data_IF_753357864012
#
_entry.id   IF_753357864012
#
_cell.length_a   1.000
_cell.length_b   1.000
_cell.length_c   1.000
_cell.angle_alpha   90.00
_cell.angle_beta   90.00
_cell.angle_gamma   90.00
#
_symmetry.space_group_name_H-M   'P 1'
#
loop_
_entity.id
_entity.type
_entity.pdbx_description
1 polymer ?
#
# COMPACT_ATOMS: atom_id res chain seq x y z
N UNK A 1 55.29 -10.60 0.09
CA UNK A 1 54.59 -9.79 -0.93
C UNK A 1 53.71 -10.96 -0.90
N UNK A 2 52.71 -10.97 0.21
CA UNK A 2 51.96 -12.05 -0.03
C UNK A 2 50.68 -11.55 1.74
N UNK A 3 50.73 -10.26 1.77
CA UNK A 3 49.58 -9.85 3.00
C UNK A 3 48.80 -9.02 2.19
N UNK A 4 48.86 -8.54 1.03
CA UNK A 4 48.17 -7.59 0.72
C UNK A 4 46.66 -8.34 -0.17
N UNK A 5 46.96 -9.68 -0.42
CA UNK A 5 45.65 -10.13 -1.53
C UNK A 5 44.53 -10.79 -0.41
N UNK A 6 45.07 -11.00 1.03
CA UNK A 6 43.81 -11.51 1.94
C UNK A 6 42.88 -10.61 2.16
N UNK A 7 43.62 -9.44 2.64
CA UNK A 7 42.58 -8.53 3.13
C UNK A 7 41.51 -8.02 2.28
N UNK A 8 41.73 -7.85 1.10
CA UNK A 8 40.77 -7.48 -0.13
C UNK A 8 39.53 -8.40 -0.06
N UNK A 9 39.93 -10.18 0.07
CA UNK A 9 38.88 -10.73 0.23
C UNK A 9 38.02 -11.10 1.25
N UNK A 10 38.44 -10.80 2.75
CA UNK A 10 37.95 -10.80 3.66
C UNK A 10 36.85 -9.81 4.13
N UNK A 11 37.12 -8.74 3.23
CA UNK A 11 36.36 -7.52 3.22
C UNK A 11 35.06 -7.77 2.48
N UNK A 12 35.40 -7.91 1.37
CA UNK A 12 34.38 -8.89 0.31
C UNK A 12 33.66 -9.72 0.50
N UNK A 13 33.90 -11.15 1.31
CA UNK A 13 33.41 -11.99 2.18
C UNK A 13 32.73 -11.58 3.22
N UNK A 14 32.83 -10.80 4.14
CA UNK A 14 32.01 -9.65 5.17
C UNK A 14 30.80 -9.39 4.47
N UNK A 15 31.44 -8.55 3.43
CA UNK A 15 29.79 -7.68 2.97
C UNK A 15 29.16 -8.91 2.38
N UNK A 16 29.34 -9.63 1.46
CA UNK A 16 28.74 -10.31 1.12
C UNK A 16 27.95 -11.06 2.08
N UNK A 17 28.17 -11.47 3.06
CA UNK A 17 27.79 -12.04 4.47
C UNK A 17 26.82 -11.18 4.96
N UNK A 18 27.17 -10.25 4.73
CA UNK A 18 25.84 -8.79 5.25
C UNK A 18 25.19 -8.65 4.38
N UNK A 19 24.68 -8.51 2.93
CA UNK A 19 23.99 -8.51 2.13
C UNK A 19 22.78 -9.73 2.27
N UNK A 20 23.40 -11.13 2.13
CA UNK A 20 22.76 -12.24 2.57
C UNK A 20 21.80 -12.30 3.31
N UNK A 21 22.51 -11.90 4.37
CA UNK A 21 21.72 -11.89 5.88
C UNK A 21 20.39 -10.75 6.04
N UNK A 22 21.69 -9.57 5.54
CA UNK A 22 19.80 -8.51 5.27
C UNK A 22 18.44 -8.69 4.48
N UNK A 23 19.29 -9.07 3.29
CA UNK A 23 18.02 -9.54 2.10
C UNK A 23 17.22 -11.42 2.62
N UNK A 24 18.17 -11.85 3.41
CA UNK A 24 17.43 -13.41 4.13
C UNK A 24 16.31 -12.79 5.01
N UNK A 25 16.85 -11.87 5.69
CA UNK A 25 15.96 -11.40 7.27
C UNK A 25 14.26 -10.58 6.71
N UNK A 26 14.84 -9.79 5.40
CA UNK A 26 14.01 -9.05 4.96
C UNK A 26 13.06 -9.72 4.49
N UNK A 27 13.43 -10.82 3.47
CA UNK A 27 12.65 -12.09 2.66
C UNK A 27 11.75 -12.30 3.94
N UNK A 28 12.00 -12.85 5.02
CA UNK A 28 12.08 -14.03 6.04
C UNK A 28 10.63 -12.64 6.47
N UNK A 29 10.87 -11.54 6.21
CA UNK A 29 10.36 -10.37 7.24
C UNK A 29 8.95 -9.96 6.15
N UNK A 30 9.32 -9.99 4.91
CA UNK A 30 7.83 -9.94 4.02
C UNK A 30 7.31 -11.22 3.36
N UNK A 31 7.91 -12.28 3.77
CA UNK A 31 7.12 -13.68 3.88
C UNK A 31 6.38 -13.76 4.90
N UNK A 32 6.76 -13.82 6.22
CA UNK A 32 5.80 -13.80 7.56
C UNK A 32 4.64 -12.88 7.54
N UNK A 33 4.96 -11.61 7.21
CA UNK A 33 3.94 -10.53 7.34
C UNK A 33 2.73 -10.57 6.37
N UNK A 34 3.37 -11.13 4.79
CA UNK A 34 2.45 -11.14 3.91
C UNK A 34 1.69 -12.04 3.35
N UNK A 35 2.46 -13.34 3.59
CA UNK A 35 2.57 -14.58 3.60
C UNK A 35 1.29 -15.02 4.30
N UNK A 36 1.10 -14.93 5.66
CA UNK A 36 0.15 -15.59 6.31
C UNK A 36 -1.27 -14.99 6.18
N UNK A 37 -1.53 -13.61 6.00
CA UNK A 37 -2.54 -13.25 5.35
C UNK A 37 -2.86 -13.92 3.82
N UNK A 38 -2.18 -13.88 3.12
CA UNK A 38 -2.24 -14.37 1.46
C UNK A 38 -2.65 -15.96 1.74
N UNK A 39 -2.34 -16.74 2.63
CA UNK A 39 -2.97 -18.08 2.69
C UNK A 39 -4.17 -17.63 3.20
N UNK A 40 -4.69 -17.17 4.24
CA UNK A 40 -5.98 -17.10 4.93
C UNK A 40 -6.94 -16.26 3.46
N UNK A 41 -6.79 -15.12 2.90
CA UNK A 41 -7.06 -15.03 1.81
C UNK A 41 -7.56 -15.67 0.41
N UNK A 42 -6.41 -16.31 0.34
CA UNK A 42 -6.82 -17.39 -0.67
C UNK A 42 -7.61 -18.66 -0.04
N UNK A 43 -7.75 -18.97 0.98
CA UNK A 43 -8.70 -20.13 1.43
C UNK A 43 -9.78 -18.97 1.01
N UNK A 44 -10.03 -18.43 1.87
CA UNK A 44 -11.52 -17.16 1.91
C UNK A 44 -11.87 -17.16 0.33
N UNK A 45 -11.29 -16.61 -0.77
CA UNK A 45 -11.92 -16.62 -2.30
C UNK A 45 -12.29 -17.86 -2.41
N UNK A 46 -11.58 -19.10 -1.88
CA UNK A 46 -13.02 -20.62 -2.32
C UNK A 46 -13.98 -20.83 -2.29
N UNK A 47 -14.44 -20.11 -1.01
CA UNK A 47 -16.12 -20.28 -0.55
C UNK A 47 -16.75 -18.90 -1.03
N UNK A 48 -15.87 -17.86 -1.93
CA UNK A 48 -16.67 -16.61 -2.20
C UNK A 48 -17.20 -16.98 -3.76
N UNK A 49 -18.24 -16.55 -4.17
CA UNK A 49 -18.86 -16.15 -5.66
C UNK A 49 -17.99 -15.15 -5.65
N UNK A 50 -18.17 -14.66 -7.40
CA UNK A 50 -17.47 -13.90 -8.14
C UNK A 50 -17.48 -12.39 -7.65
N UNK A 51 -19.02 -12.39 -7.47
CA UNK A 51 -19.80 -10.88 -7.22
C UNK A 51 -19.25 -10.51 -5.94
N UNK A 52 -19.58 -11.55 -5.02
CA UNK A 52 -19.03 -11.57 -3.08
C UNK A 52 -17.25 -11.01 -3.69
N UNK A 53 -16.51 -11.71 -4.32
CA UNK A 53 -15.20 -11.44 -4.58
C UNK A 53 -14.83 -9.86 -5.00
N UNK A 54 -15.68 -9.34 -5.94
CA UNK A 54 -15.80 -7.93 -6.35
C UNK A 54 -15.89 -7.06 -5.54
N UNK A 55 -16.99 -7.59 -4.23
CA UNK A 55 -16.95 -6.53 -3.24
C UNK A 55 -15.64 -6.49 -1.98
N UNK A 56 -15.30 -7.96 -1.85
CA UNK A 56 -14.37 -7.99 -1.15
C UNK A 56 -12.77 -7.21 -1.47
N UNK A 57 -13.02 -7.60 -3.06
CA UNK A 57 -11.93 -7.55 -3.50
C UNK A 57 -11.21 -5.87 -3.92
N UNK A 58 -11.95 -5.61 -4.15
CA UNK A 58 -12.38 -4.36 -5.00
C UNK A 58 -13.09 -2.96 -4.48
N UNK A 59 -14.46 -3.02 -4.44
CA UNK A 59 -15.18 -2.42 -4.10
C UNK A 59 -15.15 -1.64 -2.55
N UNK A 60 -14.79 -2.89 -1.29
CA UNK A 60 -14.74 -2.27 -0.25
C UNK A 60 -13.43 -1.78 0.33
N UNK A 61 -12.30 -2.20 -0.06
CA UNK A 61 -10.96 -1.90 0.08
C UNK A 61 -10.98 -0.51 -0.68
N UNK A 62 -11.37 -0.31 -1.69
CA UNK A 62 -11.48 1.11 -2.49
C UNK A 62 -11.85 2.10 -1.52
N UNK A 63 -13.17 1.78 -0.77
CA UNK A 63 -14.27 2.45 -0.08
C UNK A 63 -13.29 3.21 1.42
N UNK A 64 -12.72 2.59 1.72
CA UNK A 64 -12.30 2.07 2.74
C UNK A 64 -10.69 3.60 2.60
N UNK A 65 -10.00 3.11 1.29
CA UNK A 65 -9.31 3.61 0.98
C UNK A 65 -9.18 5.17 0.49
N UNK A 66 -10.24 5.20 -0.25
CA UNK A 66 -10.70 6.71 -0.67
C UNK A 66 -10.98 7.55 0.62
N UNK A 67 -11.88 6.97 1.61
CA UNK A 67 -12.62 7.76 2.59
C UNK A 67 -11.07 8.03 3.99
N UNK A 68 -10.12 6.95 4.31
CA UNK A 68 -9.04 7.06 5.02
C UNK A 68 -7.85 8.03 3.74
N UNK A 69 -7.61 7.82 3.19
CA UNK A 69 -6.45 8.55 2.48
C UNK A 69 -6.70 9.90 2.49
N UNK A 70 -7.86 10.56 1.62
CA UNK A 70 -8.39 12.25 1.52
C UNK A 70 -8.54 12.53 3.02
N UNK A 71 -8.62 11.98 4.25
CA UNK A 71 -9.11 12.43 5.37
C UNK A 71 -7.83 12.76 6.07
N UNK A 72 -6.96 11.96 5.75
CA UNK A 72 -5.80 11.95 6.99
C UNK A 72 -4.43 11.95 6.66
N UNK A 73 -4.22 11.90 5.04
CA UNK A 73 -2.80 11.81 4.75
C UNK A 73 -2.02 12.99 4.38
N UNK A 74 -3.10 13.90 4.01
CA UNK A 74 -2.79 15.70 3.93
C UNK A 74 -2.06 16.00 5.88
N UNK A 75 -2.95 15.61 6.41
CA UNK A 75 -2.64 16.07 7.67
C UNK A 75 -1.45 14.94 8.23
N UNK A 76 -1.14 13.83 8.22
CA UNK A 76 -0.60 13.56 8.15
C UNK A 76 0.86 13.54 7.98
N UNK A 77 1.24 14.14 7.14
CA UNK A 77 2.25 14.63 5.82
C UNK A 77 2.83 16.07 6.59
N UNK A 78 1.94 16.72 6.93
CA UNK A 78 1.98 17.88 7.77
C UNK A 78 2.56 17.80 8.82
N UNK A 79 2.16 17.11 9.58
CA UNK A 79 2.54 17.05 10.86
C UNK A 79 3.95 16.49 11.08
N UNK A 80 4.66 15.26 10.12
CA UNK A 80 5.89 14.69 9.98
C UNK A 80 6.80 15.94 10.00
N UNK A 81 5.99 16.66 9.22
CA UNK A 81 7.42 17.86 8.55
C UNK A 81 6.94 19.23 9.55
N UNK A 82 6.26 19.27 10.48
CA UNK A 82 6.67 20.06 11.44
C UNK A 82 8.07 19.93 12.25
N UNK A 83 8.87 20.75 12.37
CA UNK A 83 10.19 20.23 12.82
C UNK A 83 9.82 20.61 14.40
N UNK A 84 9.99 19.64 15.45
CA UNK A 84 9.67 19.05 16.67
C UNK A 84 10.75 19.67 17.32
N UNK A 85 11.86 20.32 16.15
CA UNK A 85 13.36 21.13 17.27
C UNK A 85 13.81 22.60 16.79
N UNK A 86 12.70 23.06 16.42
CA UNK A 86 13.25 24.88 15.62
C UNK A 86 12.87 25.89 17.10
N UNK A 87 12.20 25.34 17.47
CA UNK A 87 11.52 26.50 18.63
C UNK A 87 11.99 26.07 19.88
N UNK A 88 12.81 26.79 20.70
CA UNK A 88 12.96 26.42 22.15
C UNK A 88 12.27 26.40 23.43
N UNK A 89 10.82 25.93 22.46
CA UNK A 89 9.17 25.32 23.22
C UNK A 89 9.70 23.98 23.72
N UNK A 90 9.06 23.75 24.92
CA UNK A 90 8.72 22.04 25.44
C UNK A 90 8.79 21.63 24.61
N UNK A 91 9.63 20.29 24.69
CA UNK A 91 8.85 18.68 23.81
C UNK A 91 7.47 18.59 24.09
N UNK A 92 6.88 19.09 25.33
CA UNK A 92 4.88 18.84 25.48
C UNK A 92 4.26 19.96 24.73
N UNK A 93 4.60 21.03 24.52
CA UNK A 93 3.90 22.14 24.06
C UNK A 93 4.17 21.71 22.22
N UNK A 94 5.03 21.05 21.62
CA UNK A 94 5.45 20.56 20.21
C UNK A 94 4.33 19.38 19.88
N UNK A 95 4.35 18.75 20.85
CA UNK A 95 3.39 17.35 20.95
C UNK A 95 1.86 18.01 20.71
N UNK A 96 1.30 19.08 21.97
CA UNK A 96 0.25 19.41 22.02
C UNK A 96 -0.27 20.13 20.80
N UNK A 97 0.63 21.14 19.92
CA UNK A 97 0.62 21.77 18.56
C UNK A 97 0.06 20.37 17.59
N UNK A 98 1.20 20.13 17.63
CA UNK A 98 0.93 18.48 16.40
C UNK A 98 -0.90 17.79 16.91
N UNK A 99 -0.82 17.28 17.91
CA UNK A 99 -1.72 17.10 18.56
C UNK A 99 -3.41 17.52 17.88
N UNK A 100 -3.32 19.18 18.04
CA UNK A 100 -4.52 20.06 17.88
C UNK A 100 -4.89 19.95 16.27
N UNK A 101 -4.03 18.97 15.35
CA UNK A 101 -4.01 19.01 14.09
C UNK A 101 -4.76 17.82 13.77
N UNK A 102 -3.72 17.00 14.49
CA UNK A 102 -4.21 15.69 14.14
C UNK A 102 -5.69 14.96 14.58
N UNK A 103 -5.78 16.02 15.31
CA UNK A 103 -7.69 15.73 15.89
C UNK A 103 -8.38 16.47 15.12
N UNK A 104 -8.08 17.23 14.43
CA UNK A 104 -8.95 17.55 12.71
C UNK A 104 -9.16 16.31 12.24
N UNK A 105 -8.73 15.26 12.30
CA UNK A 105 -8.48 14.03 11.50
C UNK A 105 -9.96 13.30 11.26
N UNK A 106 -10.59 13.16 12.70
CA UNK A 106 -11.88 12.22 13.56
C UNK A 106 -12.37 12.89 12.69
N UNK A 107 -12.90 14.49 12.92
CA UNK A 107 -14.27 14.95 12.71
C UNK A 107 -14.53 14.67 10.90
N UNK A 108 -12.93 15.62 10.41
CA UNK A 108 -13.66 15.57 9.08
C UNK A 108 -13.31 14.17 8.41
N UNK A 109 -12.98 13.41 8.91
CA UNK A 109 -13.20 11.53 8.12
C UNK A 109 -14.38 11.30 8.66
N UNK A 110 -14.78 11.19 10.01
CA UNK A 110 -16.57 10.94 9.99
C UNK A 110 -17.26 11.86 8.81
N UNK A 111 -17.49 12.98 8.66
CA UNK A 111 -18.22 14.24 7.59
C UNK A 111 -18.13 13.07 6.11
N UNK A 112 -16.81 13.04 6.05
CA UNK A 112 -16.23 12.18 4.84
C UNK A 112 -17.04 10.91 4.73
N UNK A 113 -16.85 10.32 5.82
CA UNK A 113 -17.73 8.74 5.72
C UNK A 113 -19.03 8.54 5.42
N UNK A 114 -19.52 9.47 6.12
CA UNK A 114 -21.28 10.37 6.21
C UNK A 114 -21.43 10.34 4.41
N UNK A 115 -20.50 10.89 3.96
CA UNK A 115 -20.73 11.76 2.17
C UNK A 115 -20.84 10.73 1.32
N UNK A 116 -20.03 10.51 2.03
CA UNK A 116 -19.29 8.73 0.96
C UNK A 116 -20.69 7.93 0.91
N UNK A 117 -21.07 7.23 2.18
CA UNK A 117 -22.44 6.20 2.57
C UNK A 117 -23.38 6.68 1.95
N UNK A 118 -23.50 8.22 1.88
CA UNK A 118 -24.64 8.99 0.83
C UNK A 118 -24.32 8.82 -0.33
N UNK A 119 -23.74 9.35 -0.83
CA UNK A 119 -23.24 9.12 -2.49
C UNK A 119 -23.54 7.57 -2.68
N UNK A 120 -22.96 6.70 -1.94
CA UNK A 120 -23.63 5.21 -2.70
C UNK A 120 -24.71 4.90 -2.50
N UNK A 121 -25.31 4.88 -1.33
CA UNK A 121 -26.99 4.98 -1.34
C UNK A 121 -27.74 5.72 -2.50
N UNK A 122 -27.31 6.83 -2.57
CA UNK A 122 -27.87 7.37 -3.54
C UNK A 122 -27.84 7.02 -4.94
N UNK A 123 -26.34 6.60 -5.17
CA UNK A 123 -26.23 6.01 -6.96
C UNK A 123 -26.97 4.97 -6.89
N UNK A 124 -26.99 3.99 -6.21
CA UNK A 124 -27.67 2.44 -5.94
C UNK A 124 -29.22 2.58 -5.44
N UNK A 125 -29.73 3.17 -5.23
CA UNK A 125 -31.08 3.71 -5.34
C UNK A 125 -31.52 2.77 -3.55
N UNK A 126 -30.78 2.33 -2.90
CA UNK A 126 -30.32 1.57 -1.66
C UNK A 126 -31.30 1.54 -0.54
N UNK A 127 -32.28 0.50 0.05
CA UNK A 127 -32.77 0.64 1.22
C UNK A 127 -31.85 0.45 2.85
N UNK A 128 -31.89 1.21 3.68
CA UNK A 128 -31.49 0.90 4.95
C UNK A 128 -31.87 -0.93 5.28
N UNK A 129 -32.82 -1.74 4.89
CA UNK A 129 -33.14 -2.73 5.27
C UNK A 129 -32.29 -3.60 4.20
N UNK A 130 -31.94 -3.39 2.85
CA UNK A 130 -30.83 -4.27 2.36
C UNK A 130 -29.37 -4.28 2.49
N UNK A 131 -28.99 -5.75 2.85
CA UNK A 131 -28.22 -6.52 3.45
C UNK A 131 -26.54 -5.80 3.26
N UNK A 132 -26.38 -5.14 1.78
CA UNK A 132 -25.61 -4.68 1.29
C UNK A 132 -24.89 -2.96 1.96
N UNK A 133 -26.49 -2.09 2.20
CA UNK A 133 -26.59 -1.17 2.80
C UNK A 133 -25.99 -1.12 3.72
N UNK A 134 -26.15 -2.29 4.72
CA UNK A 134 -26.10 -2.87 6.21
C UNK A 134 -24.47 -2.70 6.20
N UNK A 135 -23.55 -3.54 5.02
CA UNK A 135 -22.41 -3.78 5.14
C UNK A 135 -21.66 -2.26 4.63
N UNK A 136 -22.24 -1.88 4.28
CA UNK A 136 -21.80 -0.43 4.07
C UNK A 136 -21.97 0.04 5.16
N UNK A 137 -22.57 0.44 6.08
CA UNK A 137 -22.71 1.27 6.62
C UNK A 137 -21.62 0.53 8.44
N UNK A 138 -22.02 -0.68 8.06
CA UNK A 138 -20.89 -1.33 9.00
C UNK A 138 -19.43 -0.99 8.46
N UNK A 139 -18.89 -0.88 7.22
CA UNK A 139 -17.85 -0.82 6.55
C UNK A 139 -17.32 0.81 7.13
N UNK A 140 -18.10 1.85 7.13
CA UNK A 140 -18.51 3.25 7.56
C UNK A 140 -17.67 3.40 8.97
N UNK A 141 -18.55 2.58 9.58
CA UNK A 141 -17.85 1.97 11.26
C UNK A 141 -16.60 2.09 11.52
N UNK A 142 -16.19 0.42 10.67
CA UNK A 142 -14.92 0.35 10.86
C UNK A 142 -14.19 1.59 10.33
N UNK A 143 -14.20 2.45 9.39
CA UNK A 143 -13.61 3.66 9.11
C UNK A 143 -13.57 4.88 10.04
N UNK A 144 -15.02 4.77 11.28
CA UNK A 144 -14.55 5.96 12.22
C UNK A 144 -13.89 5.46 12.91
N UNK A 145 -13.36 4.05 13.63
CA UNK A 145 -12.71 3.18 14.26
C UNK A 145 -10.97 3.93 13.92
N UNK A 146 -10.56 3.38 12.58
CA UNK A 146 -9.48 3.50 12.41
C UNK A 146 -8.90 5.19 12.13
N UNK A 147 -10.19 6.00 12.01
CA UNK A 147 -9.64 7.35 12.16
C UNK A 147 -9.66 8.43 13.88
N UNK A 148 -10.54 7.41 14.64
CA UNK A 148 -9.95 7.45 15.88
C UNK A 148 -8.85 7.27 16.56
N UNK A 149 -8.27 6.24 15.93
CA UNK A 149 -6.68 5.88 16.24
C UNK A 149 -5.86 6.73 15.57
N UNK A 150 -5.71 7.30 14.18
CA UNK A 150 -5.08 8.04 13.79
C UNK A 150 -4.15 8.95 14.43
N UNK A 151 -4.49 9.69 15.56
CA UNK A 151 -4.07 10.94 16.37
C UNK A 151 -2.87 10.24 16.81
N UNK A 152 -3.24 8.80 17.62
CA UNK A 152 -2.33 8.17 18.44
C UNK A 152 -1.63 7.83 17.73
N UNK A 153 -1.77 7.09 16.46
CA UNK A 153 -1.02 7.15 15.53
C UNK A 153 0.19 8.00 14.57
N UNK A 154 -0.09 9.09 15.03
CA UNK A 154 0.77 10.35 13.84
C UNK A 154 1.79 10.30 15.54
N UNK A 155 1.17 10.08 16.64
CA UNK A 155 2.15 10.83 17.79
C UNK A 155 3.41 9.37 17.84
N UNK A 156 3.16 8.49 17.98
CA UNK A 156 3.78 7.42 18.18
C UNK A 156 4.79 7.30 16.45
N UNK A 157 4.45 7.81 15.47
CA UNK A 157 5.45 7.58 14.38
C UNK A 157 6.27 9.24 14.66
N UNK A 158 5.84 10.71 14.87
CA UNK A 158 6.45 11.76 15.72
C UNK A 158 7.55 10.91 16.74
N UNK A 159 7.55 10.34 17.69
CA UNK A 159 8.05 9.38 18.43
C UNK A 159 8.88 8.54 18.42
N UNK A 160 8.73 8.00 16.84
CA UNK A 160 9.72 6.97 16.16
C UNK A 160 9.22 6.05 17.04
N UNK A 161 8.29 5.29 17.76
CA UNK A 161 8.03 4.07 17.99
C UNK A 161 7.85 3.11 17.08
N UNK A 162 8.53 2.34 16.32
CA UNK A 162 8.17 1.61 15.25
C UNK A 162 7.93 0.06 15.87
N UNK A 163 8.47 0.23 16.26
CA UNK A 163 8.07 -1.37 17.04
C UNK A 163 6.69 -1.26 17.27
N UNK A 164 6.11 -0.36 17.92
CA UNK A 164 4.58 -0.78 18.44
C UNK A 164 4.31 -0.25 17.15
N UNK A 165 4.36 0.28 16.52
CA UNK A 165 3.58 0.33 15.07
C UNK A 165 3.69 -1.18 14.33
N UNK A 166 4.80 -1.60 14.07
CA UNK A 166 4.71 -3.05 13.69
C UNK A 166 3.86 -4.10 14.05
N UNK A 167 3.36 -4.14 15.40
CA UNK A 167 3.12 -5.07 16.55
C UNK A 167 1.72 -5.25 16.09
N UNK A 168 1.40 -3.78 16.57
CA UNK A 168 -0.66 -3.68 16.09
C UNK A 168 -0.95 -3.42 14.97
N UNK A 169 -0.39 -2.93 13.85
CA UNK A 169 -0.64 -3.45 12.31
C UNK A 169 -0.81 -5.32 12.37
N UNK A 170 0.34 -5.81 12.39
CA UNK A 170 0.22 -7.41 12.66
C UNK A 170 -0.70 -7.80 13.31
N UNK A 171 -0.88 -7.72 14.26
CA UNK A 171 -1.99 -8.03 15.27
C UNK A 171 -3.76 -7.47 14.89
N UNK A 172 -3.60 -6.16 14.22
CA UNK A 172 -4.90 -6.21 13.53
C UNK A 172 -5.42 -6.81 12.45
N UNK A 173 -4.59 -7.02 11.27
CA UNK A 173 -4.28 -7.76 10.30
C UNK A 173 -4.65 -9.35 10.75
N UNK A 174 -4.00 -9.69 11.48
CA UNK A 174 -3.79 -11.22 12.01
C UNK A 174 -5.32 -11.00 12.53
N UNK A 175 -5.97 -10.28 12.93
CA UNK A 175 -7.29 -10.19 14.14
C UNK A 175 -8.79 -10.15 12.58
N UNK A 176 -8.13 -9.34 11.90
CA UNK A 176 -8.89 -9.69 10.50
C UNK A 176 -9.45 -11.04 9.86
N UNK A 177 -8.54 -11.10 9.63
CA UNK A 177 -8.18 -12.54 9.03
C UNK A 177 -8.93 -13.98 9.72
N UNK A 178 -8.69 -13.79 10.82
CA UNK A 178 -9.12 -14.63 11.89
C UNK A 178 -10.69 -14.53 12.09
N UNK A 179 -11.16 -13.33 12.06
CA UNK A 179 -12.85 -13.35 12.56
C UNK A 179 -13.29 -13.20 11.21
N UNK A 180 -12.93 -12.99 10.33
CA UNK A 180 -13.42 -13.43 8.44
C UNK A 180 -13.57 -14.92 8.49
N UNK A 181 -12.34 -15.53 8.58
CA UNK A 181 -12.35 -17.15 8.95
C UNK A 181 -13.66 -17.75 9.41
N UNK A 182 -13.63 -17.06 10.81
CA UNK A 182 -14.69 -17.64 12.22
C UNK A 182 -15.85 -17.32 11.57
N UNK A 183 -15.76 -16.30 10.72
CA UNK A 183 -17.65 -15.90 10.53
C UNK A 183 -17.79 -16.68 9.26
N UNK A 184 -17.04 -16.89 8.63
CA UNK A 184 -17.58 -18.00 6.98
C UNK A 184 -17.95 -18.75 8.08
N UNK A 185 -17.00 -19.53 8.52
CA UNK A 185 -16.93 -21.01 9.00
C UNK A 185 -18.05 -21.31 9.90
N UNK A 186 -18.21 -19.92 10.94
CA UNK A 186 -19.72 -20.30 12.13
C UNK A 186 -21.02 -19.94 11.81
N UNK A 187 -21.09 -18.75 10.40
CA UNK A 187 -22.08 -17.64 10.45
C UNK A 187 -22.77 -18.31 9.02
N UNK A 188 -22.88 -19.46 8.21
CA UNK A 188 -23.41 -19.52 7.04
C UNK A 188 -24.61 -18.80 6.51
N UNK A 189 -25.68 -18.61 7.38
CA UNK A 189 -26.49 -17.74 6.90
C UNK A 189 -26.37 -16.12 6.83
N UNK A 190 -25.35 -15.55 7.19
CA UNK A 190 -25.04 -14.73 7.49
C UNK A 190 -24.43 -13.90 5.62
N UNK A 191 -25.25 -12.64 5.25
CA UNK A 191 -24.58 -12.11 3.90
C UNK A 191 -22.90 -12.04 4.09
N UNK A 192 -22.42 -12.52 2.93
CA UNK A 192 -20.82 -12.77 3.48
C UNK A 192 -20.86 -10.95 2.95
N UNK A 193 -21.11 -9.78 2.12
CA UNK A 193 -21.28 -8.51 2.67
C UNK A 193 -20.43 -8.14 4.01
N UNK A 194 -22.30 -8.08 4.77
CA UNK A 194 -21.93 -8.01 6.38
C UNK A 194 -20.49 -8.83 6.62
N UNK A 195 -20.42 -9.91 6.80
CA UNK A 195 -19.10 -10.84 7.00
C UNK A 195 -17.54 -9.73 7.02
N UNK A 196 -17.34 -9.27 5.42
CA UNK A 196 -16.29 -8.98 5.30
C UNK A 196 -15.88 -7.67 5.95
N UNK A 197 -17.41 -6.72 6.42
CA UNK A 197 -17.65 -5.33 6.38
C UNK A 197 -16.86 -5.34 8.34
N UNK A 198 -17.79 -6.56 8.84
CA UNK A 198 -17.38 -6.76 10.62
C UNK A 198 -15.77 -6.97 10.74
N UNK A 199 -15.19 -8.09 9.60
CA UNK A 199 -14.09 -8.44 9.17
C UNK A 199 -13.08 -6.78 9.49
N UNK A 200 -13.66 -6.17 8.67
CA UNK A 200 -12.99 -4.79 8.37
C UNK A 200 -12.79 -3.77 10.42
N UNK A 201 -14.12 -4.19 10.36
CA UNK A 201 -14.48 -3.73 11.93
C UNK A 201 -13.66 -4.07 12.62
N UNK A 202 -13.37 -5.12 13.21
CA UNK A 202 -12.47 -6.04 13.95
C UNK A 202 -10.79 -5.38 13.69
N UNK A 203 -10.21 -5.28 12.41
CA UNK A 203 -9.31 -4.65 12.03
C UNK A 203 -9.19 -3.54 12.71
N UNK A 204 -9.88 -2.04 12.49
CA UNK A 204 -10.24 -0.88 12.89
C UNK A 204 -10.40 -0.84 14.39
N UNK A 205 -11.35 -1.77 14.80
CA UNK A 205 -11.34 -1.74 16.44
C UNK A 205 -9.69 -1.95 17.28
N UNK A 206 -9.10 -3.33 16.77
CA UNK A 206 -7.86 -3.63 17.48
C UNK A 206 -6.53 -2.53 16.95
N UNK A 207 -7.03 -1.67 16.15
CA UNK A 207 -5.70 -0.67 15.88
C UNK A 207 -6.54 0.81 16.91
N UNK A 208 -7.45 0.71 16.91
CA UNK A 208 -7.50 2.10 17.97
C UNK A 208 -7.61 1.29 19.13
N UNK A 209 -8.03 0.11 19.73
CA UNK A 209 -7.87 -0.45 21.09
C UNK A 209 -6.32 -0.46 21.46
N UNK A 210 -5.28 -0.95 20.20
CA UNK A 210 -3.65 -1.05 20.58
C UNK A 210 -3.37 -0.03 20.76
N UNK A 211 -3.51 0.99 20.32
CA UNK A 211 -2.98 2.66 20.35
C UNK A 211 -3.32 3.24 21.50
N UNK A 212 -4.76 2.78 21.96
CA UNK A 212 -5.52 3.28 23.54
C UNK A 212 -4.19 2.88 24.66
N UNK A 213 -4.69 1.16 24.45
CA UNK A 213 -3.95 0.19 25.35
C UNK A 213 -2.47 0.87 25.90
N UNK A 214 -1.78 1.13 24.75
CA UNK A 214 -1.00 1.53 24.70
C UNK A 214 -0.33 2.86 25.87
N UNK A 215 -0.81 3.77 24.95
CA UNK A 215 -0.68 4.87 25.67
C UNK A 215 -1.03 5.36 27.25
N UNK A 216 -2.09 4.45 27.08
CA UNK A 216 -2.78 4.67 28.61
C UNK A 216 -1.98 3.82 29.61
N UNK A 217 -1.46 2.79 29.25
CA UNK A 217 -0.93 1.36 30.10
C UNK A 217 0.68 2.20 31.12
N UNK A 218 1.04 3.10 29.34
CA UNK A 218 2.72 3.00 29.26
C UNK A 218 2.69 4.68 29.94
N UNK A 219 1.68 5.19 29.91
CA UNK A 219 2.02 6.27 30.59
C UNK A 219 2.96 7.72 29.77
N UNK A 220 3.65 7.61 28.83
CA UNK A 220 4.74 7.90 28.06
C UNK A 220 4.28 9.12 27.52
N UNK A 221 3.00 10.12 27.80
CA UNK A 221 2.19 11.40 27.79
C UNK A 221 1.24 11.55 29.06
N UNK A 222 1.50 12.70 29.51
CA UNK A 222 0.62 13.17 30.39
C UNK A 222 -1.05 13.47 29.82
N UNK A 223 -1.90 13.10 30.21
CA UNK A 223 -3.36 13.11 29.58
C UNK A 223 -3.75 14.24 29.27
N UNK A 224 -3.14 15.32 29.44
CA UNK A 224 -3.52 16.66 29.14
C UNK A 224 -2.92 17.04 27.69
N UNK A 225 -1.99 16.20 27.29
CA UNK A 225 -1.22 16.31 26.31
C UNK A 225 -1.83 15.64 25.19
N UNK A 226 -2.57 14.22 25.20
CA UNK A 226 -3.40 13.61 24.60
C UNK A 226 -4.88 14.66 23.73
N UNK A 227 -5.24 15.23 24.59
CA UNK A 227 -6.31 16.20 24.68
C UNK A 227 -6.31 17.49 24.17
N UNK A 228 -5.56 18.16 23.32
CA UNK A 228 -5.62 19.57 23.05
C UNK A 228 -6.52 20.65 23.71
N UNK A 229 -8.15 19.98 23.72
CA UNK A 229 -9.13 20.87 23.70
C UNK A 229 -9.17 21.07 25.22
N UNK A 230 -8.33 20.73 26.25
CA UNK A 230 -7.90 22.23 27.40
C UNK A 230 -7.12 23.03 27.17
N UNK A 231 -6.28 23.39 26.29
CA UNK A 231 -5.10 24.32 26.15
C UNK A 231 -5.95 25.08 25.04
N UNK A 232 -6.91 26.17 26.05
CA UNK A 232 -7.67 26.83 24.67
C UNK A 232 -7.16 28.62 24.76
N UNK A 233 -5.89 28.80 23.79
CA UNK A 233 -5.42 29.95 23.59
C UNK A 233 -5.06 29.66 22.37
N UNK A 234 -5.61 30.69 21.63
CA UNK A 234 -5.94 31.05 20.10
C UNK A 234 -4.71 30.80 19.38
N UNK A 235 -2.92 31.11 20.08
CA UNK A 235 -1.85 31.79 19.54
C UNK A 235 -1.23 30.28 19.21
N UNK A 236 -2.37 28.97 19.37
CA UNK A 236 -1.95 27.82 18.84
C UNK A 236 -1.95 27.12 17.43
N UNK A 237 -2.53 28.43 16.52
CA UNK A 237 -3.29 27.95 15.28
C UNK A 237 -2.10 28.13 14.19
N UNK A 238 -1.03 27.86 14.14
CA UNK A 238 0.16 27.82 13.24
C UNK A 238 -0.22 28.03 11.82
N UNK A 239 -0.56 29.29 11.08
CA UNK A 239 -0.87 29.96 9.46
C UNK A 239 0.12 29.17 8.68
N UNK A 240 1.30 28.81 9.16
CA UNK A 240 2.22 28.01 8.30
C UNK A 240 1.95 26.29 8.04
N UNK A 241 1.10 25.74 9.55
CA UNK A 241 1.01 24.22 9.33
C UNK A 241 -0.81 24.22 8.90
N UNK A 242 -1.46 25.07 8.82
CA UNK A 242 -2.64 25.25 8.10
C UNK A 242 -2.79 25.10 6.39
N UNK A 243 -1.39 26.33 6.07
CA UNK A 243 -1.02 26.47 4.56
C UNK A 243 -0.35 24.99 3.75
N UNK A 244 0.61 24.20 4.80
CA UNK A 244 1.05 23.38 4.53
C UNK A 244 -0.16 21.91 4.89
N UNK A 245 -0.51 21.78 5.35
CA UNK A 245 -1.92 21.07 5.50
C UNK A 245 -3.16 21.31 4.33
N UNK A 246 -3.43 22.48 3.38
CA UNK A 246 -4.27 22.56 2.32
C UNK A 246 -3.39 22.17 1.66
N UNK A 247 -2.57 22.27 1.08
CA UNK A 247 -1.28 22.21 0.26
C UNK A 247 -1.33 20.35 0.40
N UNK A 248 -0.45 19.97 1.33
CA UNK A 248 -0.95 18.22 1.51
C UNK A 248 -2.29 17.91 1.07
N UNK A 249 -2.89 18.14 1.06
CA UNK A 249 -4.31 17.81 1.28
C UNK A 249 -4.38 17.44 -0.55
N UNK A 250 -4.17 18.93 -0.99
CA UNK A 250 -4.63 18.74 -2.44
C UNK A 250 -3.65 17.96 -2.87
N UNK A 251 -2.12 17.98 -2.56
CA UNK A 251 -1.28 16.16 -3.07
C UNK A 251 -1.97 15.24 -3.02
N UNK A 252 -2.38 14.92 -1.61
CA UNK A 252 -2.91 13.65 -1.64
C UNK A 252 -4.48 13.48 -2.27
N UNK A 253 -5.54 14.33 -2.67
CA UNK A 253 -6.64 14.24 -3.32
C UNK A 253 -5.56 13.76 -5.46
N UNK A 254 -4.99 14.84 -5.52
CA UNK A 254 -3.73 14.11 -6.74
C UNK A 254 -3.46 13.02 -6.98
N UNK A 255 -2.89 12.47 -5.47
CA UNK A 255 -2.18 11.26 -5.19
C UNK A 255 -3.44 9.98 -5.56
N UNK A 256 -4.33 10.18 -4.42
CA UNK A 256 -5.12 9.23 -4.65
C UNK A 256 -5.79 8.88 -6.15
N UNK A 257 -6.10 9.74 -7.19
CA UNK A 257 -6.42 9.63 -8.62
C UNK A 257 -5.59 8.66 -8.96
N UNK A 258 -4.03 9.25 -8.65
CA UNK A 258 -3.33 8.23 -9.25
C UNK A 258 -3.03 7.09 -8.51
N UNK A 259 -3.18 6.80 -7.82
CA UNK A 259 -2.61 5.32 -7.11
C UNK A 259 -3.94 4.43 -7.25
N UNK A 260 -5.05 5.35 -6.70
CA UNK A 260 -6.39 4.39 -7.15
C UNK A 260 -7.54 4.73 -8.25
N UNK A 261 -6.97 5.34 -9.25
CA UNK A 261 -7.67 6.24 -10.40
C UNK A 261 -7.52 4.53 -11.07
N UNK A 262 -7.07 3.51 -11.48
CA UNK A 262 -7.20 2.02 -12.09
C UNK A 262 -8.77 1.56 -11.23
N UNK A 263 -8.56 1.08 -9.71
CA UNK A 263 -9.69 0.79 -9.34
C UNK A 263 -10.19 1.58 -9.25
N UNK A 264 -10.60 2.83 -9.45
CA UNK A 264 -11.74 3.45 -9.63
C UNK A 264 -12.63 3.72 -11.03
N UNK A 265 -11.56 3.44 -12.14
CA UNK A 265 -12.13 3.04 -13.44
C UNK A 265 -12.82 1.78 -13.41
N UNK A 266 -12.16 0.67 -12.36
CA UNK A 266 -12.80 -0.85 -12.61
C UNK A 266 -14.23 -0.67 -11.72
N UNK A 267 -13.95 -0.06 -11.23
CA UNK A 267 -15.31 0.31 -10.31
C UNK A 267 -16.99 0.90 -11.00
N UNK A 268 -15.83 2.11 -11.92
CA UNK A 268 -17.29 2.78 -12.62
C UNK A 268 -17.70 2.14 -13.87
N UNK A 269 -17.10 1.76 -14.66
CA UNK A 269 -17.35 0.98 -16.46
C UNK A 269 -16.93 -0.26 -16.26
N UNK A 270 -16.48 -1.26 -15.33
CA UNK A 270 -16.58 -2.67 -15.31
C UNK A 270 -17.24 -3.13 -14.88
N UNK A 271 -17.90 -4.41 -14.92
CA UNK A 271 -18.62 -5.47 -14.69
C UNK A 271 -18.14 -5.94 -13.41
N UNK A 272 -19.17 -6.55 -12.37
CA UNK A 272 -18.69 -7.23 -11.53
C UNK A 272 -17.57 -8.63 -11.57
N UNK A 273 -17.78 -9.35 -12.89
CA UNK A 273 -17.07 -10.58 -13.59
C UNK A 273 -15.60 -9.79 -13.64
N UNK A 274 -15.58 -8.57 -14.18
CA UNK A 274 -14.09 -7.99 -14.35
C UNK A 274 -13.79 -7.46 -13.16
N UNK A 275 -14.13 -6.96 -12.74
CA UNK A 275 -13.39 -6.36 -11.46
C UNK A 275 -13.18 -7.56 -10.50
N UNK A 276 -13.78 -8.83 -10.46
CA UNK A 276 -13.23 -9.73 -9.44
C UNK A 276 -12.39 -10.30 -10.36
N UNK A 277 -12.20 -10.56 -11.51
CA UNK A 277 -10.96 -11.46 -12.35
C UNK A 277 -10.16 -10.35 -12.53
N UNK A 278 -9.85 -9.27 -12.45
CA UNK A 278 -8.84 -8.19 -12.03
C UNK A 278 -8.43 -8.41 -10.88
N UNK A 279 -9.01 -8.28 -9.80
CA UNK A 279 -9.08 -7.88 -8.30
C UNK A 279 -8.01 -9.14 -8.08
N UNK A 280 -8.39 -10.73 -8.58
CA UNK A 280 -7.92 -11.59 -7.54
C UNK A 280 -6.58 -11.48 -8.83
N UNK A 281 -6.01 -11.54 -9.87
CA UNK A 281 -4.69 -11.57 -10.59
C UNK A 281 -3.76 -10.31 -9.87
N UNK A 282 -4.97 -9.41 -9.62
CA UNK A 282 -3.45 -7.98 -9.40
C UNK A 282 -3.05 -8.63 -8.27
N UNK A 283 -4.29 -8.99 -6.79
CA UNK A 283 -3.82 -9.56 -5.38
C UNK A 283 -2.69 -10.52 -5.26
N UNK A 284 -2.46 -11.54 -6.46
CA UNK A 284 -1.74 -12.33 -6.68
C UNK A 284 -0.36 -11.94 -7.53
N UNK A 285 -0.32 -11.44 -8.36
CA UNK A 285 0.51 -10.51 -9.27
C UNK A 285 1.55 -9.55 -8.09
N UNK A 286 0.68 -8.81 -7.70
CA UNK A 286 1.48 -7.72 -6.73
C UNK A 286 2.17 -8.53 -5.43
N UNK A 287 1.84 -10.06 -4.97
CA UNK A 287 2.47 -10.52 -3.97
C UNK A 287 3.88 -11.21 -4.57
N UNK A 288 4.08 -11.69 -5.77
CA UNK A 288 4.53 -12.31 -6.70
C UNK A 288 6.25 -10.76 -6.33
N UNK A 289 5.53 -9.90 -6.74
CA UNK A 289 6.08 -8.63 -6.79
C UNK A 289 6.62 -8.37 -5.50
N UNK A 290 6.05 -7.88 -4.69
CA UNK A 290 6.20 -7.41 -3.29
C UNK A 290 7.33 -8.43 -2.48
N UNK A 291 6.96 -9.65 -2.90
CA UNK A 291 8.16 -10.66 -2.15
C UNK A 291 9.55 -11.01 -2.74
N UNK A 292 9.63 -10.75 -4.01
CA UNK A 292 10.96 -11.07 -4.53
C UNK A 292 11.30 -9.68 -5.30
N UNK A 293 10.66 -8.82 -6.66
CA UNK A 293 11.46 -7.57 -7.02
C UNK A 293 11.09 -6.42 -5.74
N UNK A 294 10.25 -5.95 -4.68
CA UNK A 294 10.67 -5.12 -4.15
C UNK A 294 12.40 -5.35 -3.19
N UNK A 295 12.46 -6.47 -2.38
CA UNK A 295 13.69 -6.46 -2.05
C UNK A 295 14.95 -6.62 -2.57
N UNK A 296 14.57 -7.03 -3.74
CA UNK A 296 15.50 -6.43 -4.94
C UNK A 296 15.77 -5.50 -5.51
N UNK A 297 14.58 -4.01 -5.30
CA UNK A 297 14.48 -3.21 -6.23
C UNK A 297 15.67 -2.43 -4.82
N UNK A 298 15.22 -2.80 -3.38
CA UNK A 298 15.52 -1.69 -2.13
C UNK A 298 17.18 -2.31 -2.27
N UNK A 299 17.35 -3.58 -2.50
CA UNK A 299 18.95 -3.93 -2.21
C UNK A 299 19.37 -3.94 -3.51
N UNK A 300 19.02 -3.13 -4.86
CA UNK A 300 19.88 -2.29 -5.95
C UNK A 300 20.12 -1.10 -5.70
N UNK A 301 19.02 -0.27 -5.37
CA UNK A 301 19.50 1.41 -4.53
C UNK A 301 20.17 1.11 -3.70
N UNK A 302 20.27 0.43 -2.53
CA UNK A 302 21.82 0.87 -1.68
C UNK A 302 22.86 0.56 -2.34
N UNK A 303 22.71 -0.47 -3.05
CA UNK A 303 24.04 -0.72 -3.86
C UNK A 303 24.61 0.27 -4.57
N UNK A 304 23.47 1.09 -5.72
CA UNK A 304 23.92 2.40 -6.59
C UNK A 304 24.13 3.45 -6.22
N UNK A 305 23.15 3.75 -4.54
CA UNK A 305 23.80 4.63 -4.03
C UNK A 305 25.07 4.67 -3.09
N UNK A 306 25.28 3.77 -2.81
CA UNK A 306 27.22 3.45 -2.24
C UNK A 306 27.87 3.35 -3.44
N UNK A 307 27.68 3.06 -4.74
CA UNK A 307 28.83 3.35 -5.57
C UNK A 307 28.30 4.34 -6.31
N UNK A 308 27.56 5.11 -6.21
CA UNK A 308 27.41 6.77 -6.36
C UNK A 308 28.11 7.77 -5.50
N UNK A 309 28.47 7.41 -4.24
CA UNK A 309 29.20 8.08 -3.09
C UNK A 309 30.73 7.72 -3.80
N UNK A 310 31.41 6.81 -3.70
CA UNK A 310 32.64 6.78 -3.88
C UNK A 310 33.26 7.87 -5.34
N UNK A 311 34.59 8.54 -4.47
CA UNK A 311 35.12 9.52 -5.46
C UNK A 311 36.16 8.44 -6.03
N UNK A 312 35.68 7.53 -7.06
CA UNK A 312 36.68 6.94 -7.67
C UNK A 312 36.68 7.43 -9.11
N UNK A 313 37.74 7.86 -10.18
CA UNK A 313 37.37 8.14 -11.39
C UNK A 313 36.99 6.94 -12.80
N UNK A 314 36.64 5.65 -12.02
CA UNK A 314 35.69 4.94 -12.86
C UNK A 314 34.41 4.66 -12.50
N UNK A 315 34.01 5.52 -12.14
CA UNK A 315 32.40 5.16 -11.15
C UNK A 315 31.72 5.20 -12.31
N UNK A 316 31.07 6.18 -13.31
CA UNK A 316 29.75 5.78 -14.54
C UNK A 316 30.01 4.65 -14.91
N UNK A 317 31.46 4.12 -15.05
CA UNK A 317 31.62 2.55 -15.53
C UNK A 317 31.22 1.59 -14.50
N UNK A 318 31.92 1.69 -13.29
CA UNK A 318 31.52 0.76 -12.59
C UNK A 318 29.50 0.69 -12.09
N UNK A 319 28.95 1.95 -12.21
CA UNK A 319 27.48 2.11 -11.98
C UNK A 319 27.08 1.54 -13.15
N UNK A 320 27.44 1.52 -14.14
CA UNK A 320 26.96 1.13 -15.92
C UNK A 320 26.63 -0.15 -15.71
N UNK A 321 28.19 -0.95 -15.51
CA UNK A 321 27.72 -2.52 -14.94
C UNK A 321 26.77 -3.08 -13.96
N UNK A 322 27.10 -2.64 -12.72
CA UNK A 322 26.44 -2.46 -11.43
C UNK A 322 24.73 -2.58 -12.24
N UNK A 323 24.77 -1.63 -13.23
CA UNK A 323 23.29 -1.49 -13.30
C UNK A 323 22.57 -2.42 -14.56
N UNK A 324 24.18 -2.88 -15.30
CA UNK A 324 23.81 -4.21 -16.19
C UNK A 324 23.40 -5.36 -15.39
N UNK A 325 23.97 -5.47 -14.41
CA UNK A 325 24.31 -6.90 -13.81
C UNK A 325 22.73 -6.88 -13.13
N UNK A 326 22.26 -5.88 -12.08
CA UNK A 326 20.91 -6.10 -11.66
C UNK A 326 19.87 -6.36 -12.67
N UNK A 327 20.05 -5.56 -13.92
CA UNK A 327 19.00 -5.49 -15.20
C UNK A 327 18.91 -7.25 -15.48
N UNK A 328 20.16 -7.24 -15.97
CA UNK A 328 19.98 -8.95 -16.29
C UNK A 328 19.48 -9.87 -15.51
N UNK A 329 19.87 -9.58 -13.61
CA UNK A 329 19.29 -10.51 -13.22
C UNK A 329 17.73 -10.64 -12.81
N UNK A 330 17.51 -9.30 -12.38
CA UNK A 330 15.77 -8.88 -13.14
C UNK A 330 15.14 -9.78 -14.27
N UNK A 331 15.87 -9.81 -15.19
CA UNK A 331 14.90 -9.95 -16.78
C UNK A 331 15.58 -11.49 -16.43
N UNK A 332 16.23 -11.87 -16.07
CA UNK A 332 17.03 -13.84 -15.89
C UNK A 332 15.35 -14.18 -14.97
N UNK A 333 15.05 -13.65 -13.97
CA UNK A 333 14.12 -13.97 -13.39
C UNK A 333 12.69 -13.81 -13.81
N UNK A 334 12.41 -12.79 -14.60
CA UNK A 334 11.35 -11.98 -14.85
C UNK A 334 10.83 -13.51 -16.47
N UNK A 335 12.26 -13.79 -17.15
CA UNK A 335 11.99 -14.72 -18.32
C UNK A 335 11.49 -16.21 -17.37
N UNK A 336 12.14 -16.44 -16.23
CA UNK A 336 11.57 -17.16 -15.95
C UNK A 336 10.17 -17.21 -15.68
N UNK A 337 9.57 -16.51 -15.14
CA UNK A 337 8.24 -16.21 -14.51
C UNK A 337 7.31 -16.35 -16.45
N UNK A 338 8.11 -15.70 -17.15
CA UNK A 338 7.30 -15.67 -18.40
C UNK A 338 7.08 -16.42 -19.33
N UNK A 339 8.10 -17.74 -19.21
CA UNK A 339 8.40 -18.98 -19.65
C UNK A 339 7.42 -20.67 -18.93
N UNK A 340 7.58 -19.87 -17.83
CA UNK A 340 6.73 -21.02 -16.98
C UNK A 340 5.20 -20.21 -16.78
N UNK A 341 5.20 -19.23 -16.01
CA UNK A 341 4.08 -18.99 -15.89
C UNK A 341 2.44 -18.74 -16.64
N UNK A 342 3.02 -18.78 -17.61
CA UNK A 342 1.64 -18.79 -18.34
C UNK A 342 1.04 -20.56 -18.99
N UNK A 343 1.90 -21.29 -18.57
CA UNK A 343 1.49 -22.93 -18.35
C UNK A 343 1.15 -23.30 -17.56
N UNK A 344 1.76 -22.85 -16.16
CA UNK A 344 1.32 -23.23 -14.76
C UNK A 344 0.03 -22.48 -14.51
N UNK A 345 -0.60 -21.01 -14.75
CA UNK A 345 -1.34 -20.14 -14.65
C UNK A 345 -2.15 -20.82 -14.10
N UNK A 346 -3.15 -21.90 -15.29
CA UNK A 346 -4.32 -22.81 -15.05
C UNK A 346 -4.25 -23.44 -13.53
N UNK A 347 -2.98 -24.19 -13.24
CA UNK A 347 -2.66 -25.17 -12.27
C UNK A 347 -2.69 -24.24 -11.18
N UNK A 348 -2.20 -23.24 -11.02
CA UNK A 348 -1.88 -22.61 -9.80
C UNK A 348 -3.51 -21.91 -9.44
N UNK A 349 -4.11 -21.34 -10.31
CA UNK A 349 -5.69 -20.74 -10.12
C UNK A 349 -5.99 -21.63 -9.71
N UNK A 350 -6.39 -23.22 -9.94
CA UNK A 350 -6.88 -24.32 -9.67
C UNK A 350 -6.70 -24.65 -8.31
N UNK A 351 -5.61 -24.69 -7.88
CA UNK A 351 -4.71 -25.46 -6.85
C UNK A 351 -5.15 -23.84 -5.73
N UNK A 352 -4.97 -22.66 -5.38
CA UNK A 352 -5.09 -22.11 -4.65
C UNK A 352 -6.58 -21.57 -4.25
N UNK A 353 -7.46 -20.57 -5.88
CA UNK A 353 -9.02 -20.59 -5.16
C UNK A 353 -9.63 -21.55 -5.74
N UNK A 354 -9.63 -22.64 -6.68
CA UNK A 354 -10.58 -23.83 -7.17
C UNK A 354 -11.18 -23.46 -8.35
N UNK A 355 -12.20 -24.69 -8.51
CA UNK A 355 -12.21 -24.71 -10.23
C UNK A 355 -12.96 -23.58 -10.08
N UNK A 356 -14.17 -23.17 -9.59
CA UNK A 356 -14.88 -21.89 -10.40
C UNK A 356 -13.89 -20.85 -10.74
N UNK A 357 -12.96 -20.20 -10.35
CA UNK A 357 -12.22 -19.60 -10.43
C UNK A 357 -10.77 -19.92 -12.05
N UNK A 358 -10.39 -21.42 -12.46
CA UNK A 358 -9.61 -21.68 -12.72
C UNK A 358 -9.91 -21.85 -14.52
N UNK A 359 -11.48 -21.88 -14.61
CA UNK A 359 -12.18 -22.11 -15.19
C UNK A 359 -12.94 -21.17 -16.39
N UNK A 360 -12.76 -19.74 -15.43
CA UNK A 360 -12.91 -18.54 -16.13
C UNK A 360 -11.88 -18.05 -16.64
N UNK A 361 -12.27 -16.42 -16.92
CA UNK A 361 -11.03 -15.74 -17.29
C UNK A 361 -9.91 -15.02 -16.24
N UNK A 362 -10.11 -15.57 -15.21
CA UNK A 362 -8.65 -15.61 -14.23
C UNK A 362 -7.58 -15.98 -14.51
N UNK A 363 -7.74 -17.59 -15.27
CA UNK A 363 -6.18 -17.95 -15.96
C UNK A 363 -5.56 -17.43 -16.87
N UNK A 364 -6.57 -16.70 -17.77
CA UNK A 364 -6.16 -16.22 -18.76
C UNK A 364 -5.70 -14.53 -18.66
N UNK A 365 -5.90 -14.19 -17.73
CA UNK A 365 -5.49 -12.88 -17.23
C UNK A 365 -4.33 -12.59 -16.56
N UNK A 366 -4.28 -14.17 -15.70
CA UNK A 366 -2.88 -14.19 -15.29
C UNK A 366 -2.06 -14.33 -16.11
N UNK A 367 -1.85 -15.29 -16.89
CA UNK A 367 -1.24 -15.48 -18.10
C UNK A 367 -0.67 -13.94 -19.05
N UNK A 368 -1.55 -13.33 -18.92
CA UNK A 368 -0.71 -12.02 -19.57
C UNK A 368 -0.13 -11.20 -18.40
N UNK A 369 -0.70 -11.37 -16.88
CA UNK A 369 0.06 -11.10 -16.05
C UNK A 369 1.55 -11.34 -16.04
N UNK A 370 1.67 -12.23 -16.23
CA UNK A 370 2.99 -13.12 -15.96
C UNK A 370 3.90 -12.56 -17.32
N UNK A 371 3.78 -12.09 -18.17
CA UNK A 371 4.11 -11.50 -19.71
C UNK A 371 4.32 -9.66 -18.61
N UNK A 372 3.56 -9.23 -18.39
CA UNK A 372 3.52 -8.00 -17.55
C UNK A 372 4.86 -7.88 -16.41
N UNK A 373 4.84 -9.02 -16.01
CA UNK A 373 5.86 -8.86 -14.62
C UNK A 373 7.63 -8.47 -15.19
N UNK A 374 7.94 -8.97 -16.38
CA UNK A 374 8.72 -8.46 -16.72
C UNK A 374 9.38 -6.82 -16.77
N UNK A 375 8.28 -6.22 -17.33
CA UNK A 375 7.95 -4.71 -17.64
C UNK A 375 7.74 -4.04 -16.47
N UNK A 376 7.17 -5.02 -15.43
CA UNK A 376 7.63 -4.39 -14.18
C UNK A 376 8.18 -4.08 -13.21
N UNK A 377 9.39 -5.16 -13.63
CA UNK A 377 10.48 -5.46 -12.63
C UNK A 377 12.04 -5.06 -13.40
N UNK A 378 11.93 -4.54 -14.89
CA UNK A 378 12.04 -3.98 -15.39
C UNK A 378 12.62 -2.23 -14.99
N UNK A 379 11.37 -2.01 -14.20
CA UNK A 379 10.40 -0.43 -14.29
C UNK A 379 11.04 -0.43 -12.75
N UNK A 380 10.83 -1.34 -12.21
CA UNK A 380 11.24 -0.77 -10.59
C UNK A 380 12.45 -1.00 -10.48
N UNK A 381 13.81 -1.38 -11.06
CA UNK A 381 15.02 -1.86 -11.08
C UNK A 381 15.56 -0.02 -11.78
N UNK A 382 15.16 0.44 -13.16
CA UNK A 382 15.25 1.33 -13.44
C UNK A 382 14.82 2.60 -12.73
N UNK A 383 13.64 2.79 -12.23
CA UNK A 383 13.48 3.57 -11.03
C UNK A 383 14.36 3.88 -9.71
N UNK A 384 14.62 2.60 -9.10
CA UNK A 384 15.87 2.61 -7.84
C UNK A 384 17.05 3.38 -8.66
N UNK A 385 17.65 3.14 -9.98
CA UNK A 385 18.91 3.30 -10.35
C UNK A 385 18.68 5.22 -10.25
N UNK A 386 17.65 5.31 -11.08
CA UNK A 386 17.19 7.25 -11.21
C UNK A 386 17.15 7.52 -9.53
N UNK A 387 16.54 7.00 -8.92
CA UNK A 387 16.62 7.39 -7.78
C UNK A 387 17.74 7.53 -6.82
N UNK A 388 18.83 6.87 -7.14
CA UNK A 388 20.23 6.39 -6.25
C UNK A 388 20.92 7.72 -7.09
N UNK A 389 20.51 7.97 -8.27
CA UNK A 389 22.14 8.62 -8.57
C UNK A 389 21.30 10.00 -9.54
N UNK A 390 20.14 10.27 -9.51
CA UNK A 390 19.34 11.86 -9.92
C UNK A 390 19.85 12.83 -8.73
N UNK A 391 20.69 14.41 -9.50
CA UNK A 391 20.81 15.17 -8.57
C UNK A 391 18.81 15.66 -8.44
N UNK A 392 18.56 16.68 -7.32
CA UNK A 392 17.76 17.23 -6.90
C UNK A 392 17.30 17.60 -7.87
N UNK A 393 16.99 18.49 -9.16
CA UNK A 393 16.79 18.95 -10.22
C UNK A 393 16.21 17.76 -11.66
N UNK A 394 17.34 16.73 -11.08
CA UNK A 394 16.32 15.65 -12.33
C UNK A 394 15.05 14.71 -11.87
N UNK A 395 15.63 14.79 -10.49
CA UNK A 395 14.29 14.39 -9.79
C UNK A 395 13.05 14.73 -9.73
N UNK A 396 12.63 16.06 -9.50
CA UNK A 396 11.70 17.30 -9.76
C UNK A 396 11.00 17.15 -11.28
N UNK A 397 12.14 16.57 -12.16
CA UNK A 397 11.59 16.32 -13.66
C UNK A 397 10.87 15.39 -13.78
N UNK A 398 11.19 14.42 -13.53
CA UNK A 398 10.78 12.78 -13.55
C UNK A 398 9.67 12.66 -12.87
N UNK A 399 9.81 13.47 -11.64
CA UNK A 399 8.23 13.26 -10.83
C UNK A 399 7.06 13.97 -11.61
N UNK A 400 7.74 15.54 -12.62
CA UNK A 400 6.38 16.14 -13.61
C UNK A 400 6.34 14.65 -14.49
N UNK A 401 7.53 14.38 -15.35
CA UNK A 401 6.70 13.66 -16.38
C UNK A 401 6.09 12.27 -15.72
N UNK A 402 5.99 11.51 -14.90
CA UNK A 402 5.57 10.81 -14.52
C UNK A 402 3.94 10.90 -13.75
N UNK A 403 3.53 12.34 -13.33
CA UNK A 403 2.06 13.10 -13.70
C UNK A 403 1.62 12.73 -15.07
N UNK A 404 2.13 13.42 -15.90
CA UNK A 404 2.08 13.25 -17.57
C UNK A 404 1.26 12.16 -17.97
N UNK A 405 2.56 10.55 -17.65
CA UNK A 405 2.26 9.58 -18.07
C UNK A 405 1.14 8.71 -17.11
N UNK A 406 0.82 9.47 -15.51
CA UNK A 406 -0.49 8.85 -15.17
C UNK A 406 -1.93 9.44 -15.84
N UNK A 407 -1.45 10.26 -16.31
CA UNK A 407 -3.01 11.03 -16.97
C UNK A 407 -3.47 10.22 -18.20
N UNK A 408 -2.25 9.98 -18.95
CA UNK A 408 -2.30 8.88 -20.27
C UNK A 408 -2.77 8.09 -20.27
N UNK A 409 -2.15 7.26 -19.02
CA UNK A 409 -2.37 5.72 -18.42
C UNK A 409 -4.04 5.42 -17.81
N UNK A 410 -4.54 6.65 -17.36
CA UNK A 410 -5.88 6.39 -16.86
C UNK A 410 -7.08 6.97 -18.40
N UNK A 411 -6.44 7.49 -18.98
CA UNK A 411 -6.80 7.94 -20.77
C UNK A 411 -7.43 6.07 -21.40
N UNK A 412 -5.96 5.40 -21.21
CA UNK A 412 -5.58 4.26 -21.83
C UNK A 412 -6.87 3.06 -21.28
N UNK A 413 -6.70 2.96 -20.23
CA UNK A 413 -7.57 2.13 -18.99
C UNK A 413 -8.51 2.37 -19.50
N UNK A 414 -9.11 3.91 -19.64
CA UNK A 414 -10.78 4.05 -19.81
C UNK A 414 -11.49 3.54 -21.71
N UNK A 415 -10.25 3.56 -22.42
CA UNK A 415 -10.38 3.10 -24.04
C UNK A 415 -10.04 1.77 -23.80
N UNK A 416 -9.44 1.03 -22.91
CA UNK A 416 -8.92 -0.38 -23.12
C UNK A 416 -9.78 -1.40 -22.43
N UNK A 417 -10.90 -0.81 -21.61
CA UNK A 417 -11.60 -1.66 -20.76
C UNK A 417 -12.89 -1.91 -21.65
N UNK A 418 -13.32 -0.82 -22.59
CA UNK A 418 -14.25 -1.03 -23.03
C UNK A 418 -14.42 -2.19 -24.46
N UNK A 419 -12.95 -2.47 -24.73
CA UNK A 419 -12.20 -3.01 -25.66
C UNK A 419 -12.02 -4.82 -25.24
N UNK A 420 -11.24 -4.75 -24.76
CA UNK A 420 -11.09 -6.00 -23.76
C UNK A 420 -11.27 -6.15 -22.65
N UNK A 421 -11.59 -5.76 -21.76
CA UNK A 421 -12.16 -6.13 -20.53
C UNK A 421 -11.11 -5.89 -19.27
N UNK A 422 -10.35 -6.99 -18.42
CA UNK A 422 -9.91 -7.26 -17.30
C UNK A 422 -8.41 -7.49 -17.99
N UNK A 423 -8.19 -8.15 -19.26
CA UNK A 423 -7.41 -8.29 -19.80
C UNK A 423 -6.91 -6.77 -20.97
N UNK A 424 -7.59 -6.20 -20.92
CA UNK A 424 -7.22 -4.70 -21.64
C UNK A 424 -6.69 -3.60 -20.38
N UNK A 425 -6.89 -3.37 -19.27
CA UNK A 425 -6.62 -3.30 -18.28
C UNK A 425 -5.12 -3.43 -17.62
N UNK A 426 -4.52 -5.04 -17.90
CA UNK A 426 -3.20 -5.67 -18.01
C UNK A 426 -2.74 -4.91 -18.93
N UNK A 427 -2.93 -5.15 -20.28
CA UNK A 427 -2.17 -4.64 -21.48
C UNK A 427 -2.25 -3.15 -21.26
N UNK A 428 -2.82 -2.22 -20.59
CA UNK A 428 -3.37 -0.97 -20.43
C UNK A 428 -2.17 -0.63 -19.48
N UNK A 429 -1.60 -1.18 -18.68
CA UNK A 429 -0.62 -0.99 -17.56
C UNK A 429 0.58 -1.39 -17.98
N UNK A 430 0.44 -2.63 -18.92
CA UNK A 430 2.13 -2.62 -19.39
C UNK A 430 2.76 -2.01 -19.98
N UNK A 431 1.48 -1.18 -21.38
CA UNK A 431 1.81 -0.27 -22.17
C UNK A 431 2.47 1.22 -21.64
N UNK A 432 1.33 1.54 -20.27
CA UNK A 432 1.47 2.78 -19.70
C UNK A 432 2.82 2.43 -18.68
N UNK A 433 3.23 1.80 -18.72
CA UNK A 433 4.98 1.27 -17.83
C UNK A 433 6.12 1.49 -18.86
N UNK A 434 5.62 0.88 -20.11
CA UNK A 434 6.75 0.93 -21.20
C UNK A 434 7.20 2.06 -21.49
N UNK A 435 5.96 3.12 -21.67
CA UNK A 435 6.38 4.33 -22.09
C UNK A 435 6.74 5.78 -20.49
N UNK A 436 6.69 4.77 -19.40
CA UNK A 436 7.72 5.51 -17.88
C UNK A 436 9.22 5.15 -18.08
N UNK A 437 9.51 4.09 -18.77
CA UNK A 437 10.99 3.89 -19.21
C UNK A 437 11.60 4.10 -19.52
#
# INVERSE_FOLDING_TARGET
MSRASSVGSQSQSLTDSSFSRTFKYLLATQFLSRGIPFIFNAWIVRHLSVEDFALYGVQFPLFVTCVLFLSREGVRRACLRADMKSDGTSTEENIAKIMTFAWLIPPCGILLTVAACGVVFWNKGLSFSDPYGQAILINGSACIFELLAEPLYILSQNLLLLKLRLVVETVATLSRCITMFILIVKQTYLDKAIVFSLSQTAYGVCLFLGYWVYFLLFGTCRSSAIFPFRVKNKKHYDGQLSDMCKLFTLQSFMKLILQEGQSLVLLWWATYYNQAVYGLVDKLGSLVVRLVFLPFEESSYATFARSASGKDPNKDRRLGSSLTEALKLVLLIGLVFMAFGPSYAYSLIRLLYGQKWSDGEASTALRYYCIYIIVLAMNGTSESFLHAVAKEKQLVQSNLSTFMFAIIHVVLNILLINSAGAVGLILANSISILFLV
#
